data_IF_506744522505
#
_entry.id   IF_506744522505
#
_cell.length_a   1.000
_cell.length_b   1.000
_cell.length_c   1.000
_cell.angle_alpha   90.00
_cell.angle_beta   90.00
_cell.angle_gamma   90.00
#
_symmetry.space_group_name_H-M   'P 1'
#
loop_
_entity.id
_entity.type
_entity.pdbx_description
1 polymer ?
#
# COMPACT_ATOMS: atom_id res chain seq x y z
N UNK A 1 -15.75 12.53 2.10
CA UNK A 1 -15.39 11.19 2.00
C UNK A 1 -13.53 11.52 2.49
N UNK A 2 -13.05 10.80 2.78
CA UNK A 2 -11.54 11.18 2.24
C UNK A 2 -10.67 11.21 1.10
N UNK A 3 -10.35 12.43 0.99
CA UNK A 3 -10.11 12.58 -1.14
C UNK A 3 -8.11 12.13 -0.92
N UNK A 4 -8.52 10.70 -1.96
CA UNK A 4 -6.71 10.30 -1.82
C UNK A 4 -6.88 10.55 -3.71
N UNK A 5 -4.89 10.84 -3.89
CA UNK A 5 -4.54 11.01 -5.31
C UNK A 5 -3.38 10.07 -4.90
N UNK A 6 -3.89 9.37 -5.81
CA UNK A 6 -2.58 8.34 -6.47
C UNK A 6 -1.48 8.79 -8.01
N UNK A 7 -0.25 9.11 -7.45
CA UNK A 7 0.58 9.78 -8.62
C UNK A 7 1.52 8.48 -9.00
N UNK A 8 1.67 8.86 -10.66
CA UNK A 8 2.74 7.54 -11.05
C UNK A 8 3.37 8.20 -12.45
N UNK A 9 4.09 7.88 -12.39
CA UNK A 9 5.25 8.16 -13.89
C UNK A 9 5.87 6.57 -14.80
N UNK A 10 4.62 5.73 -14.52
CA UNK A 10 5.05 4.29 -15.05
C UNK A 10 4.19 3.49 -14.16
N UNK A 11 4.60 2.04 -14.48
CA UNK A 11 3.44 0.96 -14.57
C UNK A 11 2.98 0.26 -13.16
N UNK A 12 3.21 1.29 -11.62
CA UNK A 12 2.87 1.20 -10.48
C UNK A 12 1.37 2.41 -10.31
N UNK A 13 0.92 1.54 -8.87
CA UNK A 13 -0.24 2.18 -8.68
C UNK A 13 -1.59 2.07 -9.56
N UNK A 14 -1.69 1.45 -10.36
CA UNK A 14 -2.80 0.63 -10.54
C UNK A 14 -3.91 0.08 -9.66
N UNK A 15 -3.57 -0.88 -9.61
CA UNK A 15 -3.93 -1.70 -8.41
C UNK A 15 -4.44 -1.31 -6.98
N UNK A 16 -3.36 0.31 -6.78
CA UNK A 16 -3.79 0.48 -5.87
C UNK A 16 -5.08 1.30 -5.68
N UNK A 17 -4.82 2.22 -7.07
CA UNK A 17 -6.24 2.54 -7.33
C UNK A 17 -7.42 1.93 -7.22
N UNK A 18 -7.59 1.08 -7.96
CA UNK A 18 -8.85 -0.08 -8.09
C UNK A 18 -8.89 -0.68 -6.70
N UNK A 19 -8.81 -0.63 -5.79
CA UNK A 19 -8.57 -1.14 -4.13
C UNK A 19 -9.12 0.06 -3.21
N UNK A 20 -8.36 1.14 -3.68
CA UNK A 20 -8.32 2.09 -2.69
C UNK A 20 -9.77 2.92 -3.26
N UNK A 21 -10.19 3.22 -4.39
CA UNK A 21 -11.20 3.79 -4.69
C UNK A 21 -12.98 3.29 -4.23
N UNK A 22 -12.55 1.84 -3.83
CA UNK A 22 -13.60 0.96 -2.90
C UNK A 22 -14.16 1.76 -1.89
N UNK A 23 -13.59 2.57 -1.21
CA UNK A 23 -13.36 2.63 0.38
C UNK A 23 -13.67 4.97 0.18
N UNK A 24 -12.58 5.46 -0.68
CA UNK A 24 -12.13 6.59 -0.64
C UNK A 24 -12.45 7.36 -1.49
N UNK A 25 -13.06 8.36 -2.02
CA UNK A 25 -12.45 9.51 -3.32
C UNK A 25 -11.22 9.60 -3.90
N UNK A 26 -11.06 8.62 -4.74
CA UNK A 26 -9.76 8.58 -5.40
C UNK A 26 -9.49 9.01 -6.72
N UNK A 27 -8.77 9.62 -6.88
CA UNK A 27 -8.19 9.97 -8.49
C UNK A 27 -6.57 9.61 -8.68
N UNK A 28 -6.17 9.24 -10.02
CA UNK A 28 -5.01 9.14 -10.25
C UNK A 28 -4.60 9.73 -11.66
N UNK A 29 -3.46 9.83 -11.70
CA UNK A 29 -2.65 10.85 -12.11
C UNK A 29 -1.49 10.15 -12.77
N UNK A 30 -1.56 9.99 -14.12
CA UNK A 30 -0.10 9.65 -14.35
C UNK A 30 0.90 11.13 -15.28
N UNK A 31 2.10 11.11 -14.27
CA UNK A 31 2.77 12.15 -14.80
C UNK A 31 3.75 11.66 -15.87
N UNK A 32 4.01 12.59 -16.87
CA UNK A 32 5.30 12.52 -17.64
C UNK A 32 6.85 12.06 -17.06
N UNK A 33 7.09 10.98 -17.24
CA UNK A 33 8.31 10.06 -16.71
C UNK A 33 9.51 10.89 -17.59
N UNK A 34 10.25 11.77 -16.70
CA UNK A 34 11.78 12.33 -16.80
C UNK A 34 12.60 11.20 -17.83
N UNK A 35 13.16 11.79 -19.18
CA UNK A 35 13.95 11.13 -19.56
C UNK A 35 15.66 11.05 -19.31
N UNK A 36 15.69 12.13 -18.57
CA UNK A 36 17.10 12.51 -18.30
C UNK A 36 17.19 11.74 -16.25
N UNK A 37 18.23 11.16 -15.97
CA UNK A 37 18.55 11.31 -14.70
C UNK A 37 18.66 12.28 -13.97
N UNK A 38 18.98 13.44 -14.76
CA UNK A 38 18.89 15.29 -13.72
C UNK A 38 17.91 15.85 -14.35
N UNK A 39 17.58 16.53 -13.91
CA UNK A 39 16.09 17.58 -14.25
C UNK A 39 16.96 18.90 -13.28
N UNK A 40 16.54 20.12 -14.43
CA UNK A 40 16.85 20.99 -13.60
C UNK A 40 15.44 22.07 -13.42
N UNK A 41 14.18 21.42 -13.74
CA UNK A 41 12.70 22.04 -13.58
C UNK A 41 11.99 20.99 -14.21
N UNK A 42 10.52 20.76 -12.98
CA UNK A 42 9.72 19.70 -13.06
C UNK A 42 8.38 20.25 -13.28
N UNK A 43 8.13 20.20 -14.68
CA UNK A 43 6.77 20.91 -15.15
C UNK A 43 5.39 19.67 -14.92
N UNK A 44 4.77 19.89 -13.50
CA UNK A 44 3.65 18.77 -13.55
C UNK A 44 2.81 20.11 -13.89
N UNK A 45 1.64 19.74 -14.97
CA UNK A 45 0.49 20.50 -15.49
C UNK A 45 -0.21 21.28 -14.30
N UNK A 46 -0.45 22.29 -14.61
CA UNK A 46 -1.19 23.46 -13.56
C UNK A 46 -2.73 22.45 -12.59
N UNK A 47 -3.21 21.89 -13.93
CA UNK A 47 -4.53 21.21 -13.54
C UNK A 47 -4.25 19.75 -12.74
N UNK A 48 -3.35 18.97 -12.77
CA UNK A 48 -2.80 18.26 -11.72
C UNK A 48 -2.38 18.52 -10.90
N UNK A 49 -1.62 19.64 -11.11
CA UNK A 49 -0.84 19.86 -9.43
C UNK A 49 -2.04 20.29 -8.40
N UNK A 50 -3.19 21.51 -9.36
CA UNK A 50 -4.25 21.99 -8.39
C UNK A 50 -5.14 20.67 -7.49
N UNK A 51 -5.45 19.76 -8.37
CA UNK A 51 -6.15 18.28 -8.02
C UNK A 51 -4.87 17.55 -6.49
N UNK A 52 -3.70 17.52 -6.78
CA UNK A 52 -2.99 16.87 -5.60
C UNK A 52 -2.56 17.86 -4.72
N UNK A 53 -2.66 19.25 -4.98
CA UNK A 53 -2.94 20.14 -3.49
C UNK A 53 -4.59 19.98 -2.73
N UNK A 54 -5.46 19.53 -3.31
CA UNK A 54 -6.52 19.60 -2.79
C UNK A 54 -6.97 17.93 -2.38
N UNK A 55 -6.13 17.12 -1.99
CA UNK A 55 -5.73 15.89 -1.55
C UNK A 55 -5.74 15.67 -0.07
N UNK A 56 -6.60 15.22 0.71
CA UNK A 56 -6.38 14.69 1.56
C UNK A 56 -4.96 14.05 2.15
N UNK A 57 -4.47 12.56 1.07
CA UNK A 57 -3.74 11.49 1.03
C UNK A 57 -3.32 11.83 -0.47
N UNK A 58 -1.70 11.80 -0.59
CA UNK A 58 -1.34 12.00 -1.72
C UNK A 58 -0.39 10.31 -1.35
N UNK A 59 -0.41 9.60 -2.20
CA UNK A 59 0.35 8.15 -2.68
C UNK A 59 0.85 8.29 -3.98
N UNK A 60 2.49 8.54 -3.89
CA UNK A 60 3.26 8.79 -4.91
C UNK A 60 3.82 7.38 -5.34
N UNK A 61 3.83 7.24 -6.30
CA UNK A 61 4.45 5.62 -7.35
C UNK A 61 5.48 6.32 -8.28
N UNK A 62 5.96 7.31 -8.45
CA UNK A 62 6.75 8.24 -8.81
C UNK A 62 7.96 7.61 -8.62
N UNK A 63 9.02 6.87 -9.88
CA UNK A 63 9.84 6.47 -9.81
C UNK A 63 11.38 6.97 -9.58
N UNK A 64 11.26 8.40 -10.55
CA UNK A 64 11.90 9.56 -10.92
C UNK A 64 12.51 10.46 -9.44
N UNK A 65 13.65 9.75 -8.92
CA UNK A 65 14.06 10.90 -7.43
C UNK A 65 13.74 12.24 -7.75
N UNK A 66 14.37 12.73 -8.72
CA UNK A 66 13.93 14.36 -8.99
C UNK A 66 12.60 14.43 -8.69
N UNK A 67 11.44 13.95 -9.55
CA UNK A 67 9.92 13.96 -9.65
C UNK A 67 9.85 13.48 -8.56
N UNK A 68 9.59 12.93 -7.67
CA UNK A 68 9.13 12.79 -6.28
C UNK A 68 9.34 14.00 -5.23
N UNK A 69 10.79 14.03 -5.03
CA UNK A 69 11.45 14.98 -4.52
C UNK A 69 10.37 16.26 -4.56
N UNK A 70 10.33 17.15 -5.81
CA UNK A 70 9.81 18.31 -6.26
C UNK A 70 8.69 18.16 -6.16
N UNK A 71 7.89 16.85 -6.07
CA UNK A 71 6.42 16.89 -6.37
C UNK A 71 6.05 16.98 -4.64
N UNK A 72 6.75 16.45 -4.01
CA UNK A 72 6.52 16.47 -2.31
C UNK A 72 6.99 17.76 -1.55
N UNK A 73 8.12 18.30 -2.52
CA UNK A 73 8.42 20.10 -1.64
C UNK A 73 7.16 21.04 -2.41
N UNK A 74 6.67 20.68 -3.50
CA UNK A 74 5.46 21.47 -4.25
C UNK A 74 4.47 21.63 -3.38
N UNK A 75 3.74 20.36 -2.37
CA UNK A 75 2.80 19.75 -2.15
C UNK A 75 2.73 19.79 -0.68
N UNK A 76 3.77 19.41 0.09
CA UNK A 76 3.48 19.00 1.70
C UNK A 76 3.08 20.11 2.54
N UNK A 77 2.94 21.32 2.05
CA UNK A 77 2.10 22.16 2.91
C UNK A 77 0.72 22.26 2.47
N UNK A 78 0.10 21.82 1.72
CA UNK A 78 -1.55 21.88 0.87
C UNK A 78 -2.07 20.08 1.13
N UNK A 79 -1.32 19.23 1.51
CA UNK A 79 -1.53 17.78 1.53
C UNK A 79 -1.55 17.42 2.99
N UNK A 80 -2.31 16.82 3.39
CA UNK A 80 -2.35 16.10 4.89
C UNK A 80 -1.61 15.36 5.26
N UNK A 81 -1.60 14.33 4.46
CA UNK A 81 -0.51 12.88 4.20
C UNK A 81 -0.01 12.79 3.11
N UNK A 82 1.25 12.18 2.90
CA UNK A 82 1.66 12.01 1.80
C UNK A 82 2.44 10.42 1.99
N UNK A 83 2.37 9.52 0.93
CA UNK A 83 3.00 8.30 1.34
C UNK A 83 4.29 8.01 0.03
N UNK A 84 4.87 8.05 0.49
CA UNK A 84 6.00 7.90 -0.60
C UNK A 84 6.01 6.31 -0.94
N UNK A 85 5.36 5.70 -2.01
CA UNK A 85 5.69 4.18 -2.37
C UNK A 85 6.82 3.93 -2.93
N UNK A 86 6.94 4.10 -3.69
CA UNK A 86 8.29 3.98 -4.73
C UNK A 86 9.85 4.91 -4.14
N UNK A 87 10.67 4.32 -3.44
CA UNK A 87 12.10 5.51 -3.21
C UNK A 87 12.67 4.28 -2.91
N UNK A 88 14.51 4.52 -3.19
CA UNK A 88 15.28 3.99 -3.32
C UNK A 88 16.45 4.54 -1.98
N UNK A 89 17.13 3.92 -0.96
CA UNK A 89 18.25 4.60 -0.49
C UNK A 89 18.16 5.61 1.04
N UNK A 90 18.69 5.53 1.92
CA UNK A 90 18.47 6.43 3.13
C UNK A 90 18.51 7.54 3.47
N UNK A 91 19.49 8.15 2.50
CA UNK A 91 19.76 9.09 1.59
C UNK A 91 18.45 10.07 1.79
N UNK A 92 18.42 9.41 0.57
CA UNK A 92 16.75 9.73 -0.25
C UNK A 92 15.59 9.53 0.53
N UNK A 93 15.28 9.01 1.44
CA UNK A 93 14.62 8.72 2.71
C UNK A 93 14.11 9.94 3.22
N UNK A 94 15.31 9.61 4.33
CA UNK A 94 15.75 10.99 4.80
C UNK A 94 15.48 12.52 4.15
N UNK A 95 15.22 12.81 2.98
CA UNK A 95 15.44 14.08 2.49
C UNK A 95 13.84 14.18 2.40
N UNK A 96 13.13 13.25 2.06
CA UNK A 96 11.73 12.89 2.24
C UNK A 96 11.03 13.17 3.50
N UNK A 97 11.57 12.72 4.29
CA UNK A 97 10.85 12.39 5.94
C UNK A 97 11.06 13.51 6.27
N UNK A 98 12.15 14.44 6.30
CA UNK A 98 11.73 15.58 6.94
C UNK A 98 10.51 16.51 7.16
N UNK A 99 9.66 16.10 6.47
CA UNK A 99 8.19 16.87 6.42
C UNK A 99 7.77 15.74 7.38
N UNK A 100 7.02 15.96 8.58
CA UNK A 100 6.15 15.29 9.62
C UNK A 100 4.80 14.33 8.81
N UNK A 101 4.45 15.07 7.93
CA UNK A 101 3.51 14.51 7.29
C UNK A 101 3.90 13.40 6.25
N UNK A 102 4.98 12.96 5.87
CA UNK A 102 5.23 12.00 4.96
C UNK A 102 5.99 11.20 5.80
N UNK A 103 5.55 9.48 4.98
CA UNK A 103 6.29 8.50 5.18
C UNK A 103 6.68 7.82 3.99
N UNK A 104 7.74 7.00 4.19
CA UNK A 104 8.63 6.07 3.20
C UNK A 104 8.55 4.71 3.56
N UNK A 105 7.04 4.14 3.60
CA UNK A 105 6.86 2.72 4.00
C UNK A 105 7.92 1.93 2.86
N UNK A 106 8.94 0.93 3.78
CA UNK A 106 9.97 -0.53 2.88
C UNK A 106 8.98 -1.34 2.45
N UNK A 107 7.49 -1.31 3.07
CA UNK A 107 6.38 -1.97 1.67
C UNK A 107 5.38 -1.73 2.44
N UNK A 108 4.36 -1.17 1.20
CA UNK A 108 2.84 -0.89 1.29
C UNK A 108 1.98 -1.56 2.27
N UNK A 109 1.94 -2.57 2.15
CA UNK A 109 1.27 -3.96 3.18
C UNK A 109 1.89 -3.65 4.61
N UNK A 110 2.86 -2.64 5.11
CA UNK A 110 3.29 -2.26 6.36
C UNK A 110 2.71 -0.86 7.55
N UNK A 111 1.59 -0.04 6.14
CA UNK A 111 1.03 0.95 6.89
C UNK A 111 -0.02 0.26 7.77
N UNK A 112 -0.05 1.00 9.20
CA UNK A 112 -0.41 0.88 10.25
C UNK A 112 -0.63 2.60 11.10
N UNK A 113 -1.74 2.84 11.90
CA UNK A 113 -2.08 4.23 12.75
C UNK A 113 -0.60 4.97 13.41
N UNK A 114 -0.58 5.86 13.27
CA UNK A 114 0.83 6.55 13.32
C UNK A 114 0.17 8.26 14.49
N UNK A 115 -1.37 8.21 14.86
CA UNK A 115 -1.97 9.47 15.46
C UNK A 115 -2.45 10.71 14.66
N UNK A 116 -1.62 10.95 12.99
CA UNK A 116 -2.23 11.95 12.62
C UNK A 116 -3.60 11.62 11.87
N UNK A 117 -4.82 12.10 12.04
CA UNK A 117 -6.36 12.09 12.18
C UNK A 117 -6.48 11.17 10.83
N UNK A 118 -6.10 11.88 9.58
CA UNK A 118 -6.22 11.62 8.24
C UNK A 118 -5.72 10.65 7.79
N UNK A 119 -4.07 10.46 8.38
CA UNK A 119 -3.42 8.87 8.08
C UNK A 119 -4.63 7.87 9.12
N UNK A 120 -4.58 7.59 10.37
CA UNK A 120 -5.29 6.65 10.96
C UNK A 120 -6.68 6.89 9.88
N UNK A 121 -7.11 7.42 9.23
CA UNK A 121 -8.66 7.22 9.22
C UNK A 121 -8.29 6.03 7.90
N UNK A 122 -7.32 6.93 6.74
CA UNK A 122 -7.09 6.37 5.40
C UNK A 122 -6.49 4.53 5.93
N UNK A 123 -5.45 4.31 7.14
CA UNK A 123 -5.05 3.09 7.09
C UNK A 123 -5.81 2.49 8.11
N UNK A 124 -6.87 3.15 8.79
CA UNK A 124 -8.43 2.13 8.94
C UNK A 124 -8.99 0.90 8.26
N UNK A 125 -8.75 1.62 6.48
CA UNK A 125 -9.01 0.46 5.39
C UNK A 125 -7.80 -0.05 4.95
N UNK A 126 -7.16 0.79 4.68
CA UNK A 126 -5.84 0.03 3.62
C UNK A 126 -4.59 0.36 4.51
N UNK A 127 -3.93 -0.89 4.34
CA UNK A 127 -1.95 -0.94 4.90
C UNK A 127 -2.22 -2.62 5.59
N UNK A 128 -2.06 -2.22 6.68
CA UNK A 128 -1.45 -3.83 6.76
C UNK A 128 -2.38 -4.70 7.14
N UNK A 129 -2.28 -6.17 6.58
CA UNK A 129 -3.75 -6.28 6.61
C UNK A 129 -4.40 -6.70 7.89
N UNK A 130 -5.76 -6.82 8.15
CA UNK A 130 -6.47 -7.17 9.18
C UNK A 130 -7.95 -7.91 8.67
N UNK A 131 -7.81 -8.83 9.31
CA UNK A 131 -8.98 -9.45 9.15
C UNK A 131 -10.02 -10.25 10.61
N UNK A 132 -11.37 -10.59 10.58
CA UNK A 132 -12.07 -11.58 11.08
C UNK A 132 -12.40 -12.77 10.77
N UNK A 133 -12.37 -13.88 11.02
CA UNK A 133 -12.91 -14.79 10.35
C UNK A 133 -14.40 -15.09 11.45
N UNK A 134 -15.18 -15.53 10.70
CA UNK A 134 -16.78 -15.51 11.39
C UNK A 134 -16.20 -17.56 11.51
N UNK A 135 -16.39 -17.88 12.77
CA UNK A 135 -16.57 -19.58 12.86
C UNK A 135 -18.15 -19.93 13.30
N UNK A 136 -19.10 -20.58 12.68
CA UNK A 136 -19.69 -21.44 13.17
C UNK A 136 -19.71 -23.35 13.29
N UNK A 137 -19.87 -24.07 14.05
CA UNK A 137 -19.80 -25.65 14.61
C UNK A 137 -18.22 -25.77 14.11
N UNK A 138 -16.92 -25.40 14.16
CA UNK A 138 -15.44 -25.00 13.64
C UNK A 138 -15.68 -24.97 12.23
N UNK A 139 -16.41 -24.45 11.40
CA UNK A 139 -16.23 -24.08 10.08
C UNK A 139 -16.40 -22.58 9.66
N UNK A 140 -15.64 -22.36 8.83
CA UNK A 140 -15.26 -20.69 8.31
C UNK A 140 -16.81 -20.65 7.30
N UNK A 141 -17.22 -19.14 8.07
CA UNK A 141 -18.79 -19.07 7.85
C UNK A 141 -18.67 -17.47 6.75
N UNK A 142 -17.74 -16.94 7.11
CA UNK A 142 -17.19 -15.11 7.04
C UNK A 142 -15.84 -15.16 6.51
N UNK A 143 -15.11 -14.22 6.05
CA UNK A 143 -14.05 -14.05 6.15
C UNK A 143 -14.12 -12.33 5.50
N UNK A 144 -14.16 -11.47 7.04
CA UNK A 144 -14.68 -10.23 6.83
C UNK A 144 -12.68 -9.25 6.79
N UNK A 145 -12.82 -8.98 5.42
CA UNK A 145 -11.28 -7.88 5.30
C UNK A 145 -11.98 -6.60 6.10
N UNK A 146 -11.07 -6.46 7.59
CA UNK A 146 -11.53 -5.07 8.07
C UNK A 146 -10.28 -3.71 7.39
N UNK A 147 -9.23 -4.37 7.00
CA UNK A 147 -8.20 -3.52 6.48
C UNK A 147 -6.89 -4.36 5.20
N UNK A 148 -7.34 -4.02 4.27
CA UNK A 148 -6.60 -4.52 2.93
C UNK A 148 -5.33 -3.93 2.93
N UNK A 149 -4.46 -4.71 2.02
CA UNK A 149 -3.39 -4.32 1.12
C UNK A 149 -3.93 -3.49 0.42
N UNK A 150 -2.48 -2.05 0.17
CA UNK A 150 -3.04 -0.70 -0.74
C UNK A 150 -3.65 -2.05 -2.26
N UNK A 151 -2.68 -2.56 -2.38
CA UNK A 151 -2.87 -3.28 -3.87
C UNK A 151 -4.42 -4.43 -3.98
N UNK A 152 -4.95 -4.61 -2.82
CA UNK A 152 -6.25 -5.60 -2.74
C UNK A 152 -5.70 -7.12 -2.52
N UNK A 153 -4.66 -7.42 -2.33
CA UNK A 153 -3.77 -9.28 -2.17
C UNK A 153 -5.01 -9.75 -1.04
N UNK A 154 -5.07 -8.94 -0.19
CA UNK A 154 -6.08 -9.10 1.24
C UNK A 154 -6.97 -9.79 0.70
N UNK A 155 -8.12 -9.11 0.20
CA UNK A 155 -9.45 -9.35 -0.35
C UNK A 155 -9.26 -10.90 -1.66
N UNK A 156 -8.05 -10.80 -2.31
CA UNK A 156 -7.90 -12.15 -2.90
C UNK A 156 -7.68 -13.32 -2.40
N UNK A 157 -6.67 -13.05 -1.37
CA UNK A 157 -6.36 -14.21 -0.24
C UNK A 157 -7.44 -14.61 0.18
N UNK A 158 -8.56 -13.44 1.09
CA UNK A 158 -9.78 -14.20 1.52
C UNK A 158 -10.50 -15.04 1.19
N UNK A 159 -10.81 -14.25 -0.47
CA UNK A 159 -11.67 -14.82 -0.97
C UNK A 159 -10.86 -16.53 -1.64
N UNK A 160 -10.10 -16.62 -1.96
CA UNK A 160 -9.46 -17.97 -1.97
C UNK A 160 -9.61 -18.83 -0.70
N UNK A 161 -9.51 -18.49 0.44
CA UNK A 161 -9.46 -19.29 1.73
C UNK A 161 -10.81 -19.60 1.69
N UNK A 162 -11.42 -18.75 1.59
CA UNK A 162 -13.41 -18.76 1.95
C UNK A 162 -14.00 -19.92 1.30
N UNK A 163 -13.54 -20.03 0.02
CA UNK A 163 -13.90 -20.95 -0.63
C UNK A 163 -13.00 -22.26 -0.49
N UNK A 164 -12.24 -22.03 -0.01
CA UNK A 164 -11.12 -23.63 -0.03
C UNK A 164 -11.85 -24.37 1.16
N UNK A 165 -11.89 -23.96 2.54
CA UNK A 165 -12.06 -24.30 4.01
C UNK A 165 -13.62 -23.67 4.92
N UNK A 166 -14.39 -23.66 3.32
CA UNK A 166 -16.10 -23.53 3.73
C UNK A 166 -16.23 -24.53 4.44
N UNK A 167 -15.67 -25.65 3.62
CA UNK A 167 -16.27 -27.57 4.54
C UNK A 167 -15.10 -28.16 5.34
N UNK A 168 -14.01 -27.19 5.50
CA UNK A 168 -13.31 -27.76 6.20
C UNK A 168 -12.77 -27.62 7.70
N UNK A 169 -12.81 -28.38 8.54
CA UNK A 169 -12.63 -28.14 10.31
C UNK A 169 -11.62 -27.96 10.67
N UNK A 170 -10.53 -28.41 10.00
CA UNK A 170 -8.71 -28.18 10.50
C UNK A 170 -8.52 -26.89 9.61
N UNK A 171 -8.36 -26.03 10.64
CA UNK A 171 -8.06 -24.39 10.11
C UNK A 171 -6.27 -24.35 10.48
N UNK A 172 -5.62 -25.65 11.05
CA UNK A 172 -3.83 -24.97 11.29
C UNK A 172 -3.15 -24.97 10.35
N UNK A 173 -3.88 -25.32 9.06
CA UNK A 173 -2.75 -24.85 7.73
C UNK A 173 -3.29 -23.66 7.48
N UNK A 174 -4.60 -23.31 7.79
CA UNK A 174 -4.91 -21.73 7.29
C UNK A 174 -3.86 -20.40 6.96
N UNK A 175 -3.33 -20.15 8.21
CA UNK A 175 -2.14 -19.07 8.00
C UNK A 175 -1.06 -19.35 7.27
N UNK A 176 -0.91 -20.40 7.22
CA UNK A 176 0.12 -20.78 6.16
C UNK A 176 0.12 -20.51 4.55
N UNK A 177 -1.30 -21.08 4.69
CA UNK A 177 -1.92 -21.02 3.06
C UNK A 177 -2.13 -19.54 2.66
N UNK A 178 -2.77 -18.51 3.39
CA UNK A 178 -2.66 -17.42 3.38
C UNK A 178 -1.28 -16.73 3.25
N UNK A 179 -0.48 -16.71 3.35
CA UNK A 179 0.89 -16.49 2.92
C UNK A 179 1.53 -16.86 2.04
N UNK A 180 1.32 -18.10 1.63
CA UNK A 180 1.95 -18.94 -0.04
C UNK A 180 0.73 -18.42 -1.00
N UNK A 181 -0.71 -18.32 -0.94
CA UNK A 181 -1.56 -17.94 -1.64
C UNK A 181 -1.13 -15.87 -2.31
N UNK A 182 -0.55 -15.68 -1.12
CA UNK A 182 -0.16 -14.13 -1.88
C UNK A 182 0.81 -14.18 -2.98
N UNK A 183 1.66 -15.18 -2.52
CA UNK A 183 2.57 -14.81 -3.47
C UNK A 183 2.64 -15.47 -5.32
N UNK A 184 0.81 -16.28 -5.20
CA UNK A 184 0.32 -16.24 -6.13
C UNK A 184 -0.69 -15.42 -6.84
N UNK A 185 -0.97 -14.00 -5.74
CA UNK A 185 -1.50 -13.54 -6.14
C UNK A 185 0.25 -12.24 -6.92
N UNK A 186 -0.29 -11.50 -8.08
CA UNK A 186 1.13 -10.89 -8.59
C UNK A 186 1.53 -9.64 -8.24
N UNK A 187 2.10 -10.31 -7.00
CA UNK A 187 2.45 -8.32 -5.74
C UNK A 187 3.99 -8.27 -6.63
N UNK A 188 3.87 -6.83 -6.53
CA UNK A 188 5.03 -6.35 -6.86
C UNK A 188 6.01 -5.82 -6.62
N UNK A 189 5.87 -5.88 -4.74
CA UNK A 189 7.22 -6.00 -4.04
C UNK A 189 8.47 -6.68 -4.99
N UNK A 190 9.27 -6.36 -4.24
CA UNK A 190 10.88 -6.19 -4.47
C UNK A 190 11.08 -7.73 -4.03
N UNK A 191 11.72 -8.60 -5.15
CA UNK A 191 12.02 -9.84 -4.91
C UNK A 191 13.15 -10.19 -4.09
N UNK A 192 13.30 -11.61 -3.36
CA UNK A 192 14.87 -11.51 -2.79
C UNK A 192 16.00 -11.27 -3.79
N UNK A 193 17.04 -10.13 -3.02
CA UNK A 193 18.16 -10.00 -3.97
C UNK A 193 19.34 -10.70 -2.86
N UNK A 194 20.06 -11.40 -4.02
CA UNK A 194 21.45 -12.22 -3.30
C UNK A 194 22.43 -11.42 -2.72
N UNK A 195 23.07 -11.24 -1.90
CA UNK A 195 24.09 -10.57 -1.39
C UNK A 195 23.73 -8.91 -0.89
N UNK A 196 22.50 -9.06 -0.14
CA UNK A 196 21.99 -7.80 0.49
C UNK A 196 21.25 -8.36 1.97
N UNK A 197 21.95 -7.40 2.70
CA UNK A 197 21.13 -7.55 4.35
C UNK A 197 19.67 -7.37 4.48
N UNK A 198 19.16 -6.41 3.16
CA UNK A 198 17.59 -6.13 3.36
C UNK A 198 17.15 -7.43 3.07
N UNK A 199 15.68 -7.11 4.07
CA UNK A 199 14.76 -8.42 4.03
C UNK A 199 13.91 -8.39 2.82
N UNK A 200 13.75 -9.74 2.27
CA UNK A 200 12.90 -9.81 0.85
C UNK A 200 11.38 -9.28 1.29
N UNK A 201 11.49 -8.40 0.69
CA UNK A 201 10.30 -7.42 0.72
C UNK A 201 8.63 -8.14 0.74
N UNK A 202 8.75 -9.55 -0.49
CA UNK A 202 7.70 -10.60 -0.55
C UNK A 202 7.18 -11.43 0.79
N UNK A 203 8.55 -11.74 1.14
CA UNK A 203 8.51 -12.90 2.07
C UNK A 203 7.76 -11.43 3.46
N UNK A 204 8.14 -10.47 3.78
CA UNK A 204 7.33 -9.63 4.79
C UNK A 204 6.29 -9.38 4.37
N UNK A 205 5.86 -9.23 2.99
CA UNK A 205 4.18 -9.01 2.20
C UNK A 205 3.90 -10.72 2.80
N UNK A 206 4.02 -11.64 2.45
CA UNK A 206 3.54 -13.04 2.98
C UNK A 206 3.25 -12.97 4.56
N UNK A 207 4.34 -12.91 4.74
CA UNK A 207 4.12 -13.26 6.80
C UNK A 207 3.33 -12.29 7.18
N UNK A 208 2.72 -10.66 6.71
CA UNK A 208 1.86 -10.04 7.16
C UNK A 208 0.60 -10.52 7.03
N UNK A 209 0.40 -11.36 5.64
CA UNK A 209 -1.19 -11.87 5.75
C UNK A 209 -1.20 -13.25 6.65
N UNK A 210 -0.24 -14.12 6.51
CA UNK A 210 0.27 -15.00 8.05
C UNK A 210 -1.01 -14.75 8.91
N UNK A 211 0.32 -13.83 9.27
CA UNK A 211 -0.41 -13.02 11.00
C UNK A 211 -1.33 -12.84 10.72
N UNK A 212 -2.04 -11.72 10.21
CA UNK A 212 -3.50 -11.59 9.81
C UNK A 212 -4.40 -12.32 10.31
N UNK A 213 -4.11 -13.54 9.44
CA UNK A 213 -4.94 -14.98 9.31
C UNK A 213 -4.44 -15.48 10.62
N UNK A 214 -3.53 -15.58 11.25
CA UNK A 214 -3.27 -16.72 12.23
C UNK A 214 -3.82 -15.49 13.69
N UNK A 215 -3.78 -14.02 13.82
CA UNK A 215 -4.34 -13.35 14.93
C UNK A 215 -6.07 -13.96 14.62
N UNK A 216 -6.74 -13.58 13.91
CA UNK A 216 -8.00 -13.66 13.35
C UNK A 216 -8.37 -15.09 13.86
N UNK A 217 -7.81 -16.43 13.77
CA UNK A 217 -7.99 -17.52 14.28
C UNK A 217 -8.00 -17.78 15.94
N UNK A 218 -7.52 -16.58 16.31
CA UNK A 218 -7.37 -16.62 17.99
C UNK A 218 -8.20 -15.80 18.59
#
# INVERSE_FOLDING_TARGET
MLNVVIVTDGPYGERAFENIKKNFETEFIELEKPESMFMDEIDIPEEELAKIKDANVLITYTQHPDLTLDLVDLVNKDVDYIIVAAWMGEGFKNQLEVYENVTCPYIMCELEENGNEIFDKFTSKIGKPKIDIQLENGHIVAINVIRSSPCGSTTFVADYLLDKYSRVQDLENLPIEAGLKLQHYPCRAAKMRLFTDEECKKEMASSFHKDAFEKALK
#
